data_IF_962170271190
#
_entry.id   IF_962170271190
#
_cell.length_a   1.000
_cell.length_b   1.000
_cell.length_c   1.000
_cell.angle_alpha   90.00
_cell.angle_beta   90.00
_cell.angle_gamma   90.00
#
_symmetry.space_group_name_H-M   'P 1'
#
loop_
_entity.id
_entity.type
_entity.pdbx_description
1 polymer ?
#
# COMPACT_ATOMS: atom_id res chain seq x y z
N UNK A 1 43.47 6.76 -62.52
CA UNK A 1 44.69 7.41 -62.31
C UNK A 1 44.91 8.54 -63.00
N UNK A 2 44.40 8.64 -64.18
CA UNK A 2 44.82 10.33 -65.03
C UNK A 2 44.51 11.64 -63.77
N UNK A 3 42.95 11.64 -63.86
CA UNK A 3 42.46 12.49 -62.74
C UNK A 3 43.22 12.74 -61.69
N UNK A 4 43.82 12.47 -60.99
CA UNK A 4 44.84 12.19 -59.79
C UNK A 4 45.97 13.06 -60.34
N UNK A 5 46.87 12.70 -61.14
CA UNK A 5 47.83 13.61 -62.09
C UNK A 5 47.66 14.92 -61.78
N UNK A 6 46.47 15.12 -62.86
CA UNK A 6 46.33 16.99 -62.93
C UNK A 6 46.09 17.47 -61.67
N UNK A 7 45.41 16.82 -60.68
CA UNK A 7 45.16 17.41 -59.34
C UNK A 7 46.19 17.69 -59.18
N UNK A 8 47.27 16.59 -58.83
CA UNK A 8 48.80 16.87 -58.00
C UNK A 8 49.47 18.00 -58.82
N UNK A 9 49.81 18.17 -60.68
CA UNK A 9 50.83 18.71 -61.09
C UNK A 9 49.94 20.58 -61.28
N UNK A 10 48.38 20.94 -60.70
CA UNK A 10 48.31 21.87 -60.52
C UNK A 10 48.65 22.59 -58.97
N UNK A 11 48.54 21.31 -58.06
CA UNK A 11 48.78 21.78 -56.65
C UNK A 11 50.20 22.14 -56.08
N UNK A 12 51.12 21.60 -57.59
CA UNK A 12 52.66 21.50 -57.86
C UNK A 12 52.85 23.13 -57.82
N UNK A 13 51.99 23.42 -59.04
CA UNK A 13 52.58 24.58 -59.51
C UNK A 13 52.11 26.16 -58.89
N UNK A 14 50.94 25.74 -58.03
CA UNK A 14 50.19 26.54 -57.27
C UNK A 14 51.36 27.11 -56.22
N UNK A 15 51.87 26.29 -55.53
CA UNK A 15 52.58 25.94 -54.64
C UNK A 15 54.22 26.98 -55.08
N UNK A 16 54.21 25.86 -56.13
CA UNK A 16 55.22 27.06 -56.46
C UNK A 16 55.51 28.80 -57.11
N UNK A 17 54.20 29.12 -57.54
CA UNK A 17 53.79 30.48 -57.79
C UNK A 17 53.94 31.08 -56.19
N UNK A 18 53.14 30.74 -55.13
CA UNK A 18 53.22 30.91 -53.72
C UNK A 18 54.80 31.57 -52.86
N UNK A 19 55.71 30.15 -53.61
CA UNK A 19 57.02 30.09 -53.18
C UNK A 19 57.75 31.30 -53.63
N UNK A 20 57.57 31.57 -54.89
CA UNK A 20 58.06 32.93 -55.24
C UNK A 20 57.34 34.50 -55.02
N UNK A 21 56.06 34.36 -55.28
CA UNK A 21 55.44 35.31 -54.42
C UNK A 21 56.02 35.71 -53.45
N UNK A 22 56.01 34.61 -52.34
CA UNK A 22 56.47 35.33 -50.81
C UNK A 22 57.76 35.41 -51.01
N UNK A 23 58.73 34.76 -51.91
CA UNK A 23 60.43 35.47 -51.85
C UNK A 23 60.31 36.69 -52.36
N UNK A 24 59.39 36.81 -53.24
CA UNK A 24 59.35 38.67 -53.35
C UNK A 24 58.89 39.56 -52.63
N UNK A 25 58.12 39.43 -51.79
CA UNK A 25 57.72 39.91 -50.58
C UNK A 25 58.51 39.92 -49.82
N UNK A 26 59.45 38.76 -49.79
CA UNK A 26 60.33 38.85 -48.36
C UNK A 26 61.96 39.49 -49.11
N UNK A 27 61.96 39.51 -50.31
CA UNK A 27 63.30 40.54 -50.95
C UNK A 27 62.83 41.93 -50.31
N UNK A 28 61.17 42.28 -50.64
CA UNK A 28 60.61 43.66 -50.81
C UNK A 28 60.50 44.23 -49.13
N UNK A 29 60.46 43.39 -47.84
CA UNK A 29 60.00 43.82 -46.33
C UNK A 29 61.73 43.97 -46.02
N UNK A 30 62.86 43.76 -47.20
CA UNK A 30 64.24 44.23 -46.42
C UNK A 30 65.24 45.19 -46.82
N UNK A 31 63.78 46.44 -47.76
CA UNK A 31 64.01 47.73 -47.94
C UNK A 31 64.91 48.09 -46.94
N UNK A 32 65.81 49.28 -46.47
CA UNK A 32 66.16 49.86 -45.89
C UNK A 32 65.17 50.73 -45.49
N UNK A 33 64.21 50.78 -44.05
CA UNK A 33 63.30 51.45 -43.78
C UNK A 33 63.81 52.56 -43.13
N UNK A 34 63.32 53.66 -43.58
CA UNK A 34 63.52 55.14 -43.06
C UNK A 34 63.03 55.57 -41.68
N UNK A 35 64.04 56.24 -41.36
CA UNK A 35 64.01 56.88 -39.29
C UNK A 35 62.22 57.22 -39.38
N UNK A 36 61.58 57.35 -38.20
CA UNK A 36 60.14 57.91 -38.06
C UNK A 36 60.20 59.15 -38.14
N UNK A 37 61.13 60.23 -38.35
CA UNK A 37 60.78 61.38 -38.60
C UNK A 37 60.70 61.73 -40.54
N UNK A 38 60.93 60.77 -40.64
CA UNK A 38 60.65 60.88 -42.47
C UNK A 38 59.33 60.25 -42.20
N UNK A 39 58.91 59.06 -41.88
CA UNK A 39 57.21 58.94 -41.79
C UNK A 39 56.35 59.83 -41.68
N UNK A 40 56.93 60.52 -40.46
CA UNK A 40 55.76 61.59 -39.69
C UNK A 40 55.85 62.61 -40.69
N UNK A 41 56.71 62.44 -41.31
CA UNK A 41 56.93 64.20 -42.42
C UNK A 41 56.30 63.85 -43.34
N UNK A 42 56.17 62.48 -43.77
CA UNK A 42 54.94 62.26 -44.90
C UNK A 42 53.38 61.81 -44.20
N UNK A 43 53.35 61.60 -43.25
CA UNK A 43 51.57 61.35 -42.22
C UNK A 43 51.11 62.56 -41.80
N UNK A 44 52.13 63.74 -42.15
CA UNK A 44 51.31 65.26 -41.76
C UNK A 44 51.09 66.11 -43.10
N UNK A 45 51.29 65.39 -44.16
CA UNK A 45 51.03 65.68 -45.32
C UNK A 45 49.36 65.82 -45.53
N UNK A 46 49.09 67.01 -46.17
CA UNK A 46 47.12 66.50 -46.19
C UNK A 46 46.94 65.64 -47.96
N UNK A 47 47.56 66.03 -48.82
CA UNK A 47 47.46 65.23 -49.70
C UNK A 47 48.26 63.53 -50.29
N UNK A 48 47.74 63.59 -50.83
CA UNK A 48 48.39 62.29 -51.68
C UNK A 48 49.48 62.79 -52.69
N UNK A 49 50.61 61.67 -52.45
CA UNK A 49 52.02 62.09 -53.36
C UNK A 49 51.43 62.08 -55.14
N UNK A 50 50.46 61.81 -55.16
CA UNK A 50 49.85 62.04 -56.41
C UNK A 50 49.65 63.41 -56.81
N UNK A 51 48.99 64.30 -56.16
CA UNK A 51 48.91 65.77 -56.09
C UNK A 51 49.30 66.67 -54.63
N UNK A 52 50.78 66.74 -54.88
CA UNK A 52 51.57 68.21 -53.76
C UNK A 52 50.94 68.83 -54.55
N UNK A 53 50.47 70.01 -53.58
CA UNK A 53 51.01 71.50 -54.37
C UNK A 53 52.23 72.10 -53.85
N UNK A 54 52.60 73.43 -54.64
CA UNK A 54 53.79 73.75 -54.32
C UNK A 54 54.21 74.16 -52.68
N UNK A 55 52.59 74.40 -52.41
CA UNK A 55 53.27 74.90 -50.81
C UNK A 55 53.62 73.08 -49.68
N UNK A 56 52.74 72.48 -50.00
CA UNK A 56 53.05 70.28 -50.06
C UNK A 56 54.64 70.37 -50.30
N UNK A 57 55.06 70.93 -51.23
CA UNK A 57 55.87 70.02 -52.28
C UNK A 57 57.37 70.77 -50.87
N UNK A 58 57.17 72.33 -50.98
CA UNK A 58 57.78 72.86 -50.56
C UNK A 58 57.91 72.31 -48.70
N UNK A 59 56.71 72.80 -48.36
CA UNK A 59 56.77 71.58 -46.59
C UNK A 59 57.84 70.78 -46.53
N UNK A 60 57.03 69.65 -47.40
CA UNK A 60 57.36 68.02 -47.28
C UNK A 60 59.31 68.27 -47.22
N UNK A 61 59.53 68.83 -48.69
CA UNK A 61 61.03 69.45 -48.62
C UNK A 61 62.05 69.65 -47.52
N UNK A 62 61.45 70.58 -46.74
CA UNK A 62 61.58 71.08 -45.52
C UNK A 62 62.11 70.44 -44.29
N UNK A 63 60.78 69.30 -43.82
CA UNK A 63 60.28 68.29 -42.83
C UNK A 63 61.83 67.42 -43.55
N UNK A 64 61.92 67.09 -45.14
CA UNK A 64 62.77 65.75 -45.13
C UNK A 64 64.32 66.58 -45.41
N UNK A 65 64.60 67.66 -45.56
CA UNK A 65 65.63 68.20 -45.18
C UNK A 65 66.43 68.54 -43.39
N UNK A 66 65.31 69.11 -42.84
CA UNK A 66 65.25 68.75 -41.44
C UNK A 66 65.54 67.24 -40.68
N UNK A 67 65.17 66.51 -41.22
CA UNK A 67 65.35 65.03 -40.36
C UNK A 67 66.68 64.77 -41.13
N UNK A 68 67.21 64.82 -42.38
CA UNK A 68 68.35 64.29 -42.28
C UNK A 68 69.27 65.46 -41.70
N UNK A 69 69.17 66.55 -41.17
CA UNK A 69 69.87 67.63 -40.54
C UNK A 69 69.91 66.82 -39.23
N UNK A 70 68.67 66.70 -38.82
CA UNK A 70 69.20 66.19 -37.07
C UNK A 70 70.26 65.08 -37.17
N UNK A 71 69.70 63.97 -38.37
CA UNK A 71 69.95 62.59 -38.21
C UNK A 71 71.71 62.53 -38.64
N UNK A 72 72.24 63.88 -39.32
CA UNK A 72 73.46 64.20 -38.98
C UNK A 72 73.95 65.19 -38.28
N UNK A 73 73.35 65.37 -37.08
CA UNK A 73 74.07 66.17 -36.18
C UNK A 73 74.53 67.71 -36.41
N UNK A 74 73.43 68.01 -37.06
CA UNK A 74 73.41 69.92 -37.91
C UNK A 74 71.89 70.58 -37.21
N UNK A 75 72.50 71.99 -36.84
CA UNK A 75 71.26 72.52 -36.64
C UNK A 75 70.22 72.43 -37.53
N UNK A 76 68.95 72.03 -37.36
CA UNK A 76 67.34 72.38 -37.84
C UNK A 76 67.07 73.42 -38.01
N UNK A 77 65.81 73.88 -38.72
CA UNK A 77 65.34 75.38 -39.48
C UNK A 77 63.87 75.09 -39.01
N UNK A 78 62.77 75.95 -38.44
CA UNK A 78 61.70 75.60 -38.22
C UNK A 78 60.76 76.91 -38.80
N UNK A 79 61.36 76.79 -40.50
CA UNK A 79 60.70 77.23 -41.76
C UNK A 79 59.46 76.40 -42.17
N UNK A 80 59.46 75.12 -41.72
CA UNK A 80 58.00 74.36 -41.98
C UNK A 80 56.90 74.74 -41.42
N UNK A 81 57.34 75.22 -40.15
CA UNK A 81 55.91 75.74 -39.35
C UNK A 81 55.76 77.21 -39.91
N UNK A 82 56.49 77.90 -40.84
CA UNK A 82 55.95 79.58 -41.01
C UNK A 82 54.34 78.84 -41.84
N UNK A 83 53.14 79.70 -41.29
CA UNK A 83 51.98 79.86 -42.30
C UNK A 83 51.94 80.21 -43.44
N UNK A 84 52.89 81.47 -43.84
CA UNK A 84 52.45 82.28 -44.95
C UNK A 84 54.19 81.94 -45.95
N UNK A 85 53.54 82.02 -47.15
CA UNK A 85 55.15 81.86 -48.16
C UNK A 85 55.82 83.37 -48.22
N UNK A 86 55.49 84.13 -47.35
CA UNK A 86 56.61 84.98 -47.17
C UNK A 86 57.59 84.88 -45.85
N UNK A 87 56.75 84.55 -45.24
CA UNK A 87 57.97 84.27 -43.84
C UNK A 87 58.47 82.83 -43.87
N UNK A 88 58.31 81.79 -44.81
CA UNK A 88 58.60 80.66 -45.23
C UNK A 88 59.68 81.08 -46.10
N UNK A 89 59.66 81.76 -47.01
CA UNK A 89 60.22 82.00 -48.17
C UNK A 89 61.83 83.21 -47.16
N UNK A 90 61.31 83.98 -46.29
CA UNK A 90 61.89 85.01 -45.61
C UNK A 90 63.17 84.02 -44.70
N UNK A 91 62.64 82.80 -44.03
CA UNK A 91 63.70 81.81 -43.09
C UNK A 91 64.14 80.80 -43.88
N UNK A 92 63.84 80.21 -45.16
CA UNK A 92 64.68 79.91 -46.26
C UNK A 92 65.49 80.53 -46.67
N UNK A 93 65.99 82.16 -46.64
CA UNK A 93 66.95 83.01 -46.98
C UNK A 93 67.65 83.13 -45.77
N UNK A 94 67.44 83.00 -44.50
CA UNK A 94 67.94 82.77 -43.04
C UNK A 94 69.14 81.70 -42.98
N UNK A 95 68.60 80.48 -44.02
CA UNK A 95 69.41 79.55 -43.80
C UNK A 95 71.26 79.52 -44.15
N UNK A 96 71.75 78.67 -43.87
CA UNK A 96 73.43 78.55 -44.30
C UNK A 96 72.95 77.76 -45.19
N UNK A 97 74.40 78.07 -46.02
CA UNK A 97 74.84 77.77 -47.29
C UNK A 97 74.25 75.86 -47.55
N UNK A 98 75.04 75.60 -46.27
CA UNK A 98 75.17 74.05 -46.11
C UNK A 98 73.43 73.61 -46.16
N UNK A 99 72.73 73.76 -45.26
CA UNK A 99 70.96 74.09 -44.88
C UNK A 99 70.56 73.98 -46.14
N UNK A 100 70.40 75.29 -47.00
CA UNK A 100 69.60 75.86 -48.16
C UNK A 100 70.32 74.73 -48.92
N UNK A 101 71.36 74.08 -49.53
CA UNK A 101 71.87 72.73 -49.92
C UNK A 101 71.24 71.61 -50.15
N UNK A 102 70.97 71.05 -48.95
CA UNK A 102 70.08 70.03 -48.08
C UNK A 102 68.64 69.98 -48.44
N UNK A 103 68.10 71.70 -48.30
CA UNK A 103 66.99 71.70 -48.54
C UNK A 103 66.55 71.82 -49.77
N UNK A 104 67.70 72.30 -51.23
CA UNK A 104 67.20 72.46 -52.48
C UNK A 104 67.14 70.72 -53.20
N UNK A 105 68.50 70.02 -52.66
CA UNK A 105 68.41 68.65 -52.72
C UNK A 105 67.07 68.18 -52.58
N UNK A 106 66.94 67.91 -51.46
CA UNK A 106 65.17 67.44 -50.64
C UNK A 106 63.93 68.25 -51.87
N UNK A 107 64.20 69.38 -51.53
CA UNK A 107 62.96 70.14 -52.66
C UNK A 107 63.09 69.18 -54.39
N UNK A 108 64.24 69.27 -55.10
CA UNK A 108 64.30 68.37 -56.51
C UNK A 108 63.73 66.96 -56.55
N UNK A 109 64.14 66.70 -55.41
CA UNK A 109 63.68 65.14 -55.47
C UNK A 109 62.24 64.35 -54.85
N UNK A 110 61.77 65.46 -53.94
CA UNK A 110 60.68 65.94 -52.84
C UNK A 110 59.26 64.69 -53.76
N UNK A 111 58.64 65.12 -54.71
CA UNK A 111 57.96 63.80 -55.38
C UNK A 111 58.41 62.37 -55.54
N UNK A 112 59.80 62.39 -55.78
CA UNK A 112 60.18 60.99 -55.80
C UNK A 112 60.68 60.16 -54.64
N UNK A 113 60.66 60.72 -53.69
CA UNK A 113 60.68 60.99 -51.64
C UNK A 113 59.31 60.14 -51.25
N UNK A 114 58.45 61.39 -51.21
CA UNK A 114 57.60 61.29 -51.19
C UNK A 114 56.48 59.85 -51.31
N UNK A 115 56.84 59.13 -52.95
CA UNK A 115 56.32 57.69 -53.55
C UNK A 115 56.67 57.18 -52.48
N UNK A 116 58.22 57.10 -52.58
CA UNK A 116 58.74 55.95 -52.23
C UNK A 116 58.25 55.67 -50.41
N UNK A 117 58.66 56.58 -49.58
CA UNK A 117 58.21 56.85 -48.61
C UNK A 117 57.04 56.27 -47.98
N UNK A 118 55.81 56.11 -49.13
CA UNK A 118 54.54 55.85 -49.24
C UNK A 118 54.16 54.86 -49.33
N UNK A 119 54.77 54.16 -49.88
CA UNK A 119 55.53 52.99 -51.05
C UNK A 119 55.47 51.81 -49.56
N UNK A 120 56.23 52.48 -48.80
CA UNK A 120 57.03 51.72 -47.41
C UNK A 120 56.18 51.74 -46.69
N UNK A 121 55.66 53.28 -46.26
CA UNK A 121 54.32 53.16 -44.90
C UNK A 121 53.27 51.75 -45.52
N UNK A 122 52.93 51.66 -46.89
CA UNK A 122 52.21 51.00 -47.44
C UNK A 122 52.41 49.75 -47.39
N UNK A 123 53.35 49.27 -47.37
CA UNK A 123 54.17 48.09 -47.02
C UNK A 123 53.89 47.32 -46.04
N UNK A 124 54.66 48.24 -44.82
CA UNK A 124 54.50 48.06 -43.05
C UNK A 124 52.62 47.88 -42.86
N UNK A 125 52.20 48.72 -43.52
CA UNK A 125 50.80 48.36 -43.06
C UNK A 125 49.99 46.81 -43.88
N UNK A 126 50.37 47.00 -45.03
CA UNK A 126 50.04 46.00 -45.61
C UNK A 126 50.06 44.15 -45.17
N UNK A 127 52.07 44.71 -44.32
CA UNK A 127 52.04 43.36 -43.79
C UNK A 127 51.69 43.32 -42.19
N UNK A 128 51.27 43.98 -41.72
CA UNK A 128 50.70 44.20 -40.07
C UNK A 128 49.31 43.34 -40.58
N UNK A 129 48.43 43.84 -41.79
CA UNK A 129 47.15 43.46 -41.35
C UNK A 129 46.75 42.16 -42.55
N UNK A 130 47.87 41.55 -43.03
CA UNK A 130 48.26 40.07 -43.58
C UNK A 130 48.37 39.04 -42.58
N UNK A 131 49.50 39.57 -41.74
CA UNK A 131 49.82 38.79 -40.35
C UNK A 131 48.25 38.88 -39.54
N UNK A 132 47.46 39.72 -39.04
CA UNK A 132 45.97 39.80 -38.22
C UNK A 132 45.46 38.72 -39.01
N UNK A 133 44.95 38.97 -40.17
CA UNK A 133 44.25 38.10 -41.13
C UNK A 133 44.63 36.21 -41.51
N UNK A 134 45.91 36.27 -41.46
CA UNK A 134 46.45 34.72 -41.47
C UNK A 134 46.32 34.50 -39.93
N UNK A 135 46.78 35.34 -38.94
CA UNK A 135 46.47 34.37 -37.42
C UNK A 135 44.68 34.51 -36.91
N UNK A 136 44.01 35.26 -37.84
CA UNK A 136 42.64 35.22 -37.11
C UNK A 136 41.93 33.94 -38.63
N UNK A 137 42.60 33.53 -39.52
CA UNK A 137 41.87 32.40 -40.53
C UNK A 137 42.34 31.21 -39.89
N UNK A 138 44.30 31.13 -39.27
CA UNK A 138 44.61 30.23 -38.89
C UNK A 138 43.52 29.50 -37.58
N UNK A 139 43.48 30.10 -36.72
CA UNK A 139 42.31 30.29 -35.58
C UNK A 139 40.90 29.67 -35.73
N UNK A 140 40.44 30.66 -36.91
CA UNK A 140 39.41 30.10 -37.23
C UNK A 140 39.20 28.47 -38.05
N UNK A 141 40.01 28.16 -38.54
CA UNK A 141 40.25 26.81 -39.04
C UNK A 141 40.88 25.70 -37.75
N UNK A 142 41.68 25.63 -37.13
CA UNK A 142 41.45 25.02 -35.78
C UNK A 142 40.46 25.06 -35.13
N UNK A 143 39.75 26.41 -34.95
CA UNK A 143 38.20 25.98 -34.21
C UNK A 143 36.93 25.44 -35.45
N UNK A 144 37.02 25.46 -36.56
CA UNK A 144 36.37 24.47 -37.46
C UNK A 144 36.68 23.06 -37.43
N UNK A 145 37.92 22.77 -37.16
CA UNK A 145 38.43 21.22 -36.71
C UNK A 145 37.37 20.63 -35.76
N UNK A 146 38.48 21.50 -34.38
CA UNK A 146 37.46 21.24 -33.31
C UNK A 146 35.70 21.04 -33.44
N UNK A 147 34.95 22.01 -33.96
CA UNK A 147 33.63 22.08 -33.85
C UNK A 147 33.30 20.59 -34.67
N UNK A 148 33.61 20.56 -35.73
CA UNK A 148 33.50 19.50 -36.78
C UNK A 148 33.99 17.79 -35.86
N UNK A 149 34.57 17.95 -34.84
CA UNK A 149 35.55 16.73 -34.12
C UNK A 149 34.01 16.23 -33.44
N UNK A 150 34.12 17.48 -32.61
CA UNK A 150 32.82 17.87 -31.36
C UNK A 150 31.42 17.49 -32.14
N UNK A 151 31.04 17.87 -33.46
CA UNK A 151 29.85 17.23 -33.54
C UNK A 151 29.98 15.67 -34.46
N UNK A 152 31.23 15.20 -35.08
CA UNK A 152 31.23 13.69 -34.94
C UNK A 152 30.87 13.37 -33.56
N UNK A 153 31.67 13.35 -32.66
CA UNK A 153 31.42 12.70 -31.27
C UNK A 153 29.57 12.93 -30.78
N UNK A 154 29.02 14.06 -30.88
CA UNK A 154 27.74 14.14 -30.55
C UNK A 154 27.03 13.17 -31.43
N UNK A 155 27.18 12.61 -33.01
CA UNK A 155 26.37 12.45 -33.41
C UNK A 155 26.27 10.57 -32.81
N UNK A 156 27.67 10.03 -32.77
CA UNK A 156 27.75 8.70 -32.50
C UNK A 156 26.90 8.91 -31.23
N UNK A 157 27.02 9.37 -29.97
CA UNK A 157 26.33 9.76 -28.74
C UNK A 157 24.56 9.73 -29.41
N UNK A 158 24.41 10.41 -30.17
CA UNK A 158 22.78 10.51 -30.18
C UNK A 158 22.24 9.12 -30.68
N UNK A 159 23.18 8.72 -31.58
CA UNK A 159 23.22 7.33 -32.53
C UNK A 159 22.70 6.08 -31.36
N UNK A 160 23.80 5.48 -30.75
CA UNK A 160 24.20 5.40 -29.27
C UNK A 160 22.54 5.76 -28.50
N UNK A 161 22.62 6.57 -28.37
CA UNK A 161 21.00 7.21 -27.47
C UNK A 161 19.66 6.93 -27.79
N UNK A 162 19.78 6.74 -29.36
CA UNK A 162 18.39 6.57 -29.98
C UNK A 162 18.54 4.78 -30.14
N UNK A 163 19.31 3.99 -30.24
CA UNK A 163 19.38 2.36 -30.13
C UNK A 163 18.93 2.15 -28.53
N UNK A 164 19.38 2.86 -27.65
CA UNK A 164 18.92 2.74 -26.28
C UNK A 164 17.37 3.14 -26.31
N UNK A 165 16.85 4.12 -26.90
CA UNK A 165 15.62 4.41 -26.94
C UNK A 165 14.51 3.28 -27.07
N UNK A 166 15.01 2.54 -28.75
CA UNK A 166 14.24 1.87 -29.29
C UNK A 166 14.05 0.45 -28.47
N UNK A 167 15.63 0.34 -28.14
CA UNK A 167 15.54 -1.24 -26.76
C UNK A 167 14.56 -1.41 -25.57
N UNK A 168 14.52 0.04 -24.86
CA UNK A 168 13.74 0.35 -23.73
C UNK A 168 12.13 0.56 -24.57
N UNK A 169 11.15 1.36 -25.97
CA UNK A 169 10.33 1.14 -26.31
C UNK A 169 10.17 -1.08 -27.01
N UNK A 170 10.49 -1.48 -27.15
CA UNK A 170 10.48 -2.97 -27.10
C UNK A 170 10.72 -3.65 -25.72
N UNK A 171 11.33 -3.15 -24.62
CA UNK A 171 11.01 -3.75 -23.10
C UNK A 171 9.50 -3.15 -22.44
N UNK A 172 9.22 -1.76 -22.73
CA UNK A 172 7.95 -1.18 -22.34
C UNK A 172 6.67 -1.73 -23.42
N UNK A 173 6.48 -2.11 -24.34
CA UNK A 173 6.09 -2.72 -25.07
C UNK A 173 5.71 -4.16 -24.43
N UNK A 174 6.38 -4.84 -24.19
CA UNK A 174 6.56 -6.40 -23.60
C UNK A 174 6.26 -6.28 -22.48
N UNK A 175 6.68 -5.64 -21.28
CA UNK A 175 6.12 -5.07 -19.83
C UNK A 175 4.50 -4.37 -20.25
N UNK A 176 3.96 -4.08 -21.06
CA UNK A 176 2.80 -3.35 -21.31
C UNK A 176 1.62 -5.02 -21.43
N UNK A 177 2.41 -5.51 -22.54
CA UNK A 177 1.66 -7.14 -22.38
C UNK A 177 1.48 -8.19 -21.70
N UNK A 178 2.73 -8.00 -20.49
CA UNK A 178 2.38 -8.83 -19.62
C UNK A 178 1.76 -8.07 -18.09
N UNK A 179 1.60 -6.63 -18.18
CA UNK A 179 0.80 -6.25 -17.18
C UNK A 179 -0.72 -6.32 -17.54
N UNK A 180 -0.67 -6.62 -18.86
CA UNK A 180 -2.54 -6.70 -19.41
C UNK A 180 -2.66 -8.31 -19.21
N UNK A 181 -1.89 -9.46 -19.60
CA UNK A 181 -2.17 -10.48 -18.92
C UNK A 181 -2.14 -11.11 -17.61
N UNK A 182 -1.34 -10.56 -16.87
CA UNK A 182 -1.60 -10.10 -15.36
C UNK A 182 -2.74 -9.39 -14.97
N UNK A 183 -3.27 -8.45 -15.10
CA UNK A 183 -4.58 -8.01 -14.92
C UNK A 183 -5.61 -8.97 -15.20
N UNK A 184 -5.72 -9.64 -16.38
CA UNK A 184 -6.57 -10.89 -16.55
C UNK A 184 -6.52 -11.92 -16.10
N UNK A 185 -5.56 -12.21 -15.85
CA UNK A 185 -5.65 -14.08 -14.92
C UNK A 185 -5.83 -13.60 -13.16
N UNK A 186 -5.49 -12.15 -12.79
CA UNK A 186 -6.18 -12.11 -11.39
C UNK A 186 -7.29 -11.62 -11.64
N UNK A 187 -8.14 -11.14 -12.65
CA UNK A 187 -9.48 -11.39 -12.34
C UNK A 187 -10.11 -11.94 -12.82
N UNK A 188 -9.82 -13.56 -13.67
CA UNK A 188 -9.98 -15.24 -12.83
C UNK A 188 -9.97 -15.64 -12.17
N UNK A 189 -8.80 -15.45 -11.47
CA UNK A 189 -8.60 -15.86 -10.27
C UNK A 189 -9.23 -15.42 -9.00
N UNK A 190 -10.04 -13.92 -9.23
CA UNK A 190 -10.64 -13.23 -8.77
C UNK A 190 -12.54 -14.44 -9.01
N UNK A 191 -12.72 -14.69 -10.11
CA UNK A 191 -14.11 -14.89 -10.10
C UNK A 191 -14.57 -16.61 -9.46
N UNK A 192 -12.65 -17.37 -9.78
CA UNK A 192 -12.61 -18.61 -9.29
C UNK A 192 -13.00 -18.43 -8.36
N UNK A 193 -11.98 -17.95 -7.22
CA UNK A 193 -12.43 -17.49 -5.82
C UNK A 193 -13.89 -17.34 -5.44
N UNK A 194 -14.44 -16.10 -6.20
CA UNK A 194 -16.07 -16.13 -5.82
C UNK A 194 -16.58 -17.60 -5.97
N UNK A 195 -16.32 -17.75 -7.01
CA UNK A 195 -16.86 -19.47 -6.90
C UNK A 195 -16.89 -20.46 -6.21
N UNK A 196 -15.73 -20.83 -5.37
CA UNK A 196 -14.77 -21.48 -4.91
C UNK A 196 -15.36 -21.07 -3.56
N UNK A 197 -15.78 -19.92 -3.32
CA UNK A 197 -16.48 -19.35 -1.49
C UNK A 197 -17.86 -19.84 -1.75
N UNK A 198 -18.40 -19.37 -2.67
CA UNK A 198 -19.72 -19.88 -2.28
C UNK A 198 -20.32 -21.67 -1.89
N UNK A 199 -19.30 -22.48 -2.90
CA UNK A 199 -19.60 -23.78 -2.75
C UNK A 199 -18.96 -24.03 -1.18
N UNK A 200 -18.00 -23.62 -0.88
CA UNK A 200 -17.34 -23.29 0.68
C UNK A 200 -18.67 -22.77 1.45
N UNK A 201 -19.39 -21.83 1.53
CA UNK A 201 -20.40 -21.44 1.94
C UNK A 201 -21.57 -22.61 1.85
N UNK A 202 -21.95 -23.51 0.67
CA UNK A 202 -22.57 -24.20 0.69
C UNK A 202 -22.50 -25.75 2.03
N UNK A 203 -21.25 -26.18 1.34
CA UNK A 203 -20.91 -26.98 2.65
C UNK A 203 -20.58 -26.96 4.34
N UNK A 204 -20.39 -25.30 4.82
CA UNK A 204 -20.49 -25.14 5.59
C UNK A 204 -21.76 -25.02 6.29
N UNK A 205 -22.68 -24.80 5.16
CA UNK A 205 -24.23 -24.71 5.64
C UNK A 205 -24.54 -25.81 6.12
N UNK A 206 -24.22 -27.14 5.42
CA UNK A 206 -24.67 -28.29 5.54
C UNK A 206 -24.39 -28.79 7.04
N UNK A 207 -23.03 -29.07 7.22
CA UNK A 207 -22.31 -29.06 8.30
C UNK A 207 -22.79 -28.52 9.47
N UNK A 208 -23.37 -27.33 9.64
CA UNK A 208 -24.23 -26.50 10.57
C UNK A 208 -25.35 -27.01 11.16
N UNK A 209 -26.14 -27.82 9.53
CA UNK A 209 -27.56 -28.27 9.59
C UNK A 209 -27.29 -29.82 11.17
N UNK A 210 -26.48 -30.35 10.75
CA UNK A 210 -26.12 -31.64 10.89
C UNK A 210 -25.85 -31.53 13.01
N UNK A 211 -25.52 -30.65 12.91
CA UNK A 211 -24.73 -29.65 14.73
C UNK A 211 -26.11 -29.56 15.21
N UNK A 212 -26.90 -28.65 14.35
CA UNK A 212 -28.40 -28.69 15.14
C UNK A 212 -29.43 -30.11 15.38
N UNK A 213 -29.16 -30.36 14.68
CA UNK A 213 -29.75 -32.05 14.36
C UNK A 213 -29.49 -32.74 15.69
N UNK A 214 -28.15 -32.56 16.02
CA UNK A 214 -27.42 -33.45 17.17
C UNK A 214 -27.74 -32.96 18.76
N UNK A 215 -27.23 -31.39 18.50
CA UNK A 215 -27.85 -30.41 19.05
C UNK A 215 -29.34 -30.82 20.20
N UNK A 216 -30.55 -30.79 19.05
CA UNK A 216 -31.71 -30.92 19.26
C UNK A 216 -32.05 -32.59 19.87
N UNK A 217 -31.50 -33.51 19.65
CA UNK A 217 -31.47 -35.25 19.54
C UNK A 217 -31.06 -35.01 21.36
N UNK A 218 -29.64 -34.23 21.31
CA UNK A 218 -29.00 -35.00 22.94
C UNK A 218 -29.56 -34.13 23.92
N UNK A 219 -30.00 -32.65 23.75
CA UNK A 219 -31.45 -32.05 24.66
C UNK A 219 -32.56 -33.45 24.79
N UNK A 220 -32.84 -33.34 24.10
CA UNK A 220 -34.17 -34.51 24.23
C UNK A 220 -33.86 -36.11 25.29
N UNK A 221 -32.61 -36.40 24.66
CA UNK A 221 -32.33 -37.41 25.16
C UNK A 221 -32.20 -38.24 26.94
N UNK A 222 -30.78 -36.19 26.93
CA UNK A 222 -30.63 -36.10 28.43
C UNK A 222 -31.58 -35.74 29.38
N UNK A 223 -32.90 -35.14 28.88
CA UNK A 223 -34.09 -34.83 29.74
C UNK A 223 -34.72 -36.14 30.76
N UNK A 224 -35.43 -37.02 29.56
CA UNK A 224 -35.70 -37.97 30.44
C UNK A 224 -34.72 -39.26 31.42
N UNK A 225 -33.58 -38.79 31.30
CA UNK A 225 -32.72 -39.55 31.94
C UNK A 225 -32.68 -38.99 33.22
N UNK A 226 -32.49 -37.41 33.54
CA UNK A 226 -32.58 -36.57 34.46
C UNK A 226 -33.77 -37.03 35.57
N UNK A 227 -35.26 -36.90 34.80
CA UNK A 227 -36.67 -37.13 35.28
C UNK A 227 -36.29 -38.69 36.05
N UNK A 228 -35.58 -39.72 35.63
CA UNK A 228 -35.45 -41.11 36.30
C UNK A 228 -34.69 -41.14 37.82
N UNK A 229 -33.71 -40.20 37.12
CA UNK A 229 -32.47 -40.16 38.46
C UNK A 229 -33.48 -39.12 39.36
N UNK A 230 -34.22 -37.86 39.22
CA UNK A 230 -35.16 -37.64 40.41
C UNK A 230 -35.44 -38.05 40.81
N UNK A 231 -36.64 -38.97 40.46
CA UNK A 231 -37.72 -39.92 41.03
C UNK A 231 -36.86 -40.54 41.77
N UNK A 232 -36.18 -41.45 41.47
CA UNK A 232 -35.35 -43.03 41.84
C UNK A 232 -34.96 -42.40 43.80
N UNK A 233 -34.04 -40.86 43.53
CA UNK A 233 -33.95 -40.55 44.54
C UNK A 233 -34.67 -40.19 45.86
N UNK A 234 -35.61 -39.19 45.06
CA UNK A 234 -36.76 -39.04 46.13
C UNK A 234 -37.86 -40.36 46.48
N UNK A 235 -38.07 -41.74 45.66
CA UNK A 235 -38.19 -42.60 45.93
C UNK A 235 -37.67 -43.20 47.85
N UNK A 236 -36.49 -43.16 47.10
CA UNK A 236 -35.61 -43.49 48.69
C UNK A 236 -35.96 -42.50 49.97
N UNK A 237 -35.93 -41.41 49.77
CA UNK A 237 -35.98 -40.78 50.53
C UNK A 237 -37.23 -40.50 51.55
N UNK A 238 -38.15 -40.67 50.54
CA UNK A 238 -39.71 -41.00 51.01
C UNK A 238 -39.58 -42.22 51.82
N UNK A 239 -39.11 -43.32 51.27
CA UNK A 239 -38.94 -44.72 52.14
C UNK A 239 -38.15 -44.49 53.54
N UNK A 240 -37.36 -43.80 53.35
CA UNK A 240 -36.38 -43.70 54.49
C UNK A 240 -37.31 -42.76 55.57
N UNK A 241 -37.67 -41.35 55.25
CA UNK A 241 -38.85 -41.12 56.33
C UNK A 241 -39.63 -41.83 56.77
N UNK A 242 -40.45 -42.37 55.83
CA UNK A 242 -41.55 -42.86 56.47
C UNK A 242 -41.36 -44.61 56.90
N UNK A 243 -40.11 -44.76 57.42
CA UNK A 243 -39.40 -46.05 57.97
C UNK A 243 -39.41 -45.93 59.93
N UNK A 244 -39.88 -44.52 60.45
CA UNK A 244 -40.31 -44.24 61.34
C UNK A 244 -41.32 -44.88 61.96
N UNK A 245 -41.29 -45.33 63.20
CA UNK A 245 -42.72 -45.27 63.69
C UNK A 245 -43.74 -44.61 63.95
N UNK A 246 -43.05 -43.32 63.88
CA UNK A 246 -44.14 -41.79 64.01
C UNK A 246 -44.21 -41.40 62.35
N UNK A 247 -44.20 -41.77 61.73
CA UNK A 247 -44.61 -41.24 60.30
C UNK A 247 -45.30 -42.66 59.15
N UNK A 248 -45.44 -43.95 60.12
CA UNK A 248 -45.67 -45.14 59.30
C UNK A 248 -47.15 -44.95 58.75
N UNK A 249 -48.27 -44.34 58.69
CA UNK A 249 -49.42 -43.82 58.30
C UNK A 249 -49.38 -43.16 57.12
N UNK A 250 -48.53 -41.99 56.96
CA UNK A 250 -48.71 -41.48 56.29
C UNK A 250 -47.56 -41.87 54.49
N UNK A 251 -47.23 -43.11 54.60
CA UNK A 251 -46.78 -43.69 53.83
C UNK A 251 -46.88 -43.87 52.41
N UNK A 252 -48.41 -44.10 52.65
CA UNK A 252 -48.78 -44.77 51.58
C UNK A 252 -49.26 -43.71 50.51
N UNK A 253 -49.89 -42.19 51.47
CA UNK A 253 -50.37 -40.98 50.58
C UNK A 253 -48.62 -40.61 49.63
N UNK A 254 -47.87 -40.37 50.70
CA UNK A 254 -46.62 -40.14 50.23
C UNK A 254 -46.66 -40.91 48.87
N UNK A 255 -46.47 -42.41 48.36
CA UNK A 255 -46.05 -42.65 47.43
C UNK A 255 -46.84 -42.20 46.43
N UNK A 256 -48.41 -42.22 46.88
CA UNK A 256 -49.40 -41.97 45.44
C UNK A 256 -49.29 -40.73 45.37
N UNK A 257 -49.11 -39.65 46.13
CA UNK A 257 -48.70 -37.92 45.54
C UNK A 257 -47.79 -38.03 44.39
N UNK A 258 -46.41 -38.61 44.81
CA UNK A 258 -45.36 -39.07 44.08
C UNK A 258 -45.48 -39.83 42.89
N UNK A 259 -46.59 -41.04 42.55
CA UNK A 259 -46.66 -41.90 41.51
C UNK A 259 -48.05 -40.54 40.64
N UNK A 260 -48.33 -39.90 41.24
CA UNK A 260 -49.36 -39.08 40.18
C UNK A 260 -48.33 -37.87 40.10
N UNK A 261 -47.32 -36.96 40.51
CA UNK A 261 -46.51 -36.18 40.08
C UNK A 261 -45.66 -36.82 38.90
N UNK A 262 -45.27 -38.29 38.94
CA UNK A 262 -44.12 -38.86 37.65
C UNK A 262 -45.51 -38.78 36.76
N UNK A 263 -46.41 -39.41 36.55
CA UNK A 263 -47.89 -39.50 35.27
C UNK A 263 -48.01 -37.78 34.87
N UNK A 264 -48.04 -36.98 35.34
CA UNK A 264 -48.54 -35.58 35.25
C UNK A 264 -47.26 -34.90 34.66
N UNK A 265 -46.23 -34.83 34.95
CA UNK A 265 -44.86 -33.88 33.92
C UNK A 265 -44.73 -35.61 32.80
N UNK A 266 -45.14 -37.01 32.93
CA UNK A 266 -44.65 -37.31 31.70
C UNK A 266 -45.75 -36.64 30.44
N UNK A 267 -46.94 -36.85 30.97
CA UNK A 267 -47.76 -36.35 30.07
C UNK A 267 -47.73 -34.68 29.70
N UNK A 268 -47.43 -33.98 30.71
CA UNK A 268 -46.88 -32.08 30.45
C UNK A 268 -45.82 -32.72 29.24
N UNK A 269 -44.52 -33.34 29.41
CA UNK A 269 -43.56 -33.41 28.53
C UNK A 269 -44.04 -33.96 27.42
N UNK A 270 -44.81 -34.60 27.15
CA UNK A 270 -45.24 -35.67 26.09
C UNK A 270 -45.91 -34.64 25.66
N UNK A 271 -47.62 -33.88 25.67
CA UNK A 271 -48.08 -33.03 25.17
C UNK A 271 -46.84 -31.99 24.47
N UNK A 272 -46.13 -30.99 24.96
CA UNK A 272 -45.21 -30.56 24.61
C UNK A 272 -44.19 -30.60 23.39
N UNK A 273 -43.46 -31.65 23.56
CA UNK A 273 -42.72 -32.01 22.64
C UNK A 273 -43.44 -32.24 21.07
N UNK A 274 -44.50 -32.27 21.18
CA UNK A 274 -44.86 -32.86 19.62
C UNK A 274 -45.97 -31.10 19.19
N UNK A 275 -45.59 -29.90 19.76
CA UNK A 275 -45.76 -28.82 19.78
C UNK A 275 -45.16 -27.80 19.45
N UNK A 276 -43.90 -28.12 19.62
CA UNK A 276 -43.23 -26.30 19.47
C UNK A 276 -41.88 -26.63 19.52
N UNK A 277 -41.65 -25.08 18.64
CA UNK A 277 -40.35 -24.47 18.70
C UNK A 277 -39.21 -24.91 19.36
N UNK A 278 -37.88 -24.54 19.29
CA UNK A 278 -36.66 -24.75 20.05
C UNK A 278 -36.64 -23.42 20.91
N UNK A 279 -37.05 -22.60 21.19
CA UNK A 279 -37.47 -21.14 21.91
C UNK A 279 -38.12 -21.78 23.08
N UNK A 280 -39.29 -22.20 23.17
CA UNK A 280 -40.16 -22.94 23.96
C UNK A 280 -40.00 -24.61 24.71
N UNK A 281 -38.56 -24.59 24.63
CA UNK A 281 -37.68 -26.17 25.38
C UNK A 281 -37.42 -25.20 26.40
N UNK A 282 -36.94 -24.10 26.37
CA UNK A 282 -36.26 -23.23 27.86
C UNK A 282 -37.93 -23.23 28.45
N UNK A 283 -38.55 -22.81 28.16
CA UNK A 283 -39.90 -23.01 29.25
C UNK A 283 -40.43 -23.82 29.75
N UNK A 284 -40.73 -25.12 28.87
CA UNK A 284 -40.83 -26.48 29.39
C UNK A 284 -40.37 -26.62 30.09
N UNK A 285 -38.82 -26.82 30.25
CA UNK A 285 -37.70 -26.87 31.34
C UNK A 285 -37.80 -26.21 32.88
N UNK A 286 -38.82 -24.75 32.21
CA UNK A 286 -38.60 -24.10 33.89
C UNK A 286 -40.05 -24.52 34.24
N UNK A 287 -41.12 -24.73 33.45
CA UNK A 287 -42.29 -25.27 33.88
C UNK A 287 -42.33 -26.60 34.74
N UNK A 288 -41.55 -27.58 33.88
CA UNK A 288 -41.37 -29.17 34.86
C UNK A 288 -40.11 -28.96 36.63
N UNK A 289 -39.63 -27.85 35.92
CA UNK A 289 -38.63 -27.60 37.40
C UNK A 289 -39.69 -27.19 38.30
N UNK A 290 -40.05 -25.79 38.09
CA UNK A 290 -40.95 -25.49 39.41
C UNK A 290 -42.43 -26.55 39.64
N UNK A 291 -43.13 -27.30 38.93
CA UNK A 291 -43.74 -28.65 39.27
C UNK A 291 -43.56 -29.57 40.40
N UNK A 292 -42.18 -29.82 40.36
CA UNK A 292 -41.12 -30.51 40.72
C UNK A 292 -41.20 -30.14 42.47
N UNK A 293 -40.67 -28.85 42.27
CA UNK A 293 -40.59 -27.71 43.92
C UNK A 293 -41.91 -27.77 44.61
N UNK A 294 -42.91 -27.80 43.65
CA UNK A 294 -44.26 -27.97 44.50
C UNK A 294 -44.59 -29.09 45.09
N UNK A 295 -44.08 -30.12 44.62
CA UNK A 295 -44.84 -31.73 44.92
C UNK A 295 -43.44 -31.76 46.26
N UNK A 296 -42.17 -31.43 46.29
CA UNK A 296 -41.11 -31.47 47.29
C UNK A 296 -42.27 -30.93 48.67
N UNK A 297 -42.66 -29.34 48.53
CA UNK A 297 -43.32 -28.99 49.54
C UNK A 297 -44.48 -29.52 50.29
N UNK A 298 -45.01 -29.93 49.19
CA UNK A 298 -46.40 -30.73 49.60
C UNK A 298 -45.83 -32.16 50.46
N UNK A 299 -44.99 -32.75 49.92
CA UNK A 299 -44.30 -34.24 50.65
C UNK A 299 -43.76 -33.30 52.09
N UNK A 300 -43.33 -32.61 52.17
CA UNK A 300 -42.12 -32.16 53.29
C UNK A 300 -43.71 -31.48 54.26
N UNK A 301 -45.09 -31.20 53.96
CA UNK A 301 -45.96 -30.31 54.58
C UNK A 301 -46.83 -31.85 55.01
N UNK A 302 -46.81 -32.74 54.65
CA UNK A 302 -47.53 -34.01 54.92
C UNK A 302 -46.80 -35.00 56.05
N UNK A 303 -45.42 -34.43 56.02
CA UNK A 303 -44.70 -35.17 57.10
C UNK A 303 -44.92 -34.56 58.06
N UNK A 304 -44.38 -33.11 58.22
CA UNK A 304 -44.52 -32.50 58.97
C UNK A 304 -46.29 -32.40 59.83
N UNK A 305 -46.95 -32.20 58.95
CA UNK A 305 -48.51 -32.56 59.80
C UNK A 305 -48.26 -33.96 60.01
N UNK A 306 -47.94 -35.22 59.70
CA UNK A 306 -47.79 -36.64 60.68
C UNK A 306 -46.98 -36.21 61.98
N UNK A 307 -45.93 -35.64 62.18
CA UNK A 307 -44.95 -35.34 62.83
C UNK A 307 -45.66 -35.15 63.98
N UNK A 308 -46.49 -33.76 63.73
CA UNK A 308 -47.28 -32.64 64.56
C UNK A 308 -48.70 -33.53 65.36
N UNK A 309 -49.36 -34.18 63.96
CA UNK A 309 -50.62 -35.14 64.51
C UNK A 309 -50.18 -36.03 65.27
N UNK A 310 -48.96 -36.73 65.49
CA UNK A 310 -48.48 -37.85 66.45
C UNK A 310 -48.62 -37.19 67.48
N UNK A 311 -49.72 -37.49 67.76
CA UNK A 311 -50.06 -37.51 69.85
C UNK A 311 -49.76 -38.39 70.45
N UNK A 312 -50.05 -38.53 71.97
CA UNK A 312 -49.53 -39.59 72.76
C UNK A 312 -50.68 -40.78 72.90
N UNK A 313 -50.72 -41.17 71.58
CA UNK A 313 -51.80 -42.51 71.95
C UNK A 313 -51.29 -43.85 72.45
N UNK A 314 -50.05 -44.12 72.14
CA UNK A 314 -49.63 -45.01 73.09
C UNK A 314 -49.84 -44.89 74.46
N UNK A 315 -49.41 -43.43 75.15
CA UNK A 315 -49.37 -43.26 76.40
C UNK A 315 -50.73 -43.50 77.15
N UNK A 316 -51.58 -43.20 76.53
CA UNK A 316 -53.04 -43.34 76.65
C UNK A 316 -53.58 -44.23 76.94
N UNK A 317 -53.21 -45.65 75.85
CA UNK A 317 -53.69 -46.89 75.65
C UNK A 317 -52.87 -47.92 76.74
N UNK A 318 -51.92 -47.16 77.17
CA UNK A 318 -50.91 -47.82 78.37
C UNK A 318 -51.82 -47.46 79.77
N UNK A 319 -52.45 -46.05 80.27
CA UNK A 319 -53.03 -45.78 81.44
C UNK A 319 -54.62 -46.83 80.72
N UNK A 320 -54.91 -46.91 80.15
CA UNK A 320 -56.15 -47.49 79.66
C UNK A 320 -55.95 -49.43 80.78
N UNK A 321 -54.77 -49.58 79.76
CA UNK A 321 -54.47 -51.34 79.83
C UNK A 321 -54.30 -51.42 81.47
N UNK A 322 -53.35 -50.51 81.82
CA UNK A 322 -53.31 -50.32 83.75
C UNK A 322 -54.32 -50.35 84.58
N UNK A 323 -55.63 -49.23 84.13
CA UNK A 323 -57.33 -49.82 84.50
C UNK A 323 -57.72 -50.63 84.29
N UNK A 324 -57.71 -51.30 83.16
CA UNK A 324 -58.00 -52.88 82.81
C UNK A 324 -57.34 -53.48 84.04
N UNK A 325 -56.05 -53.90 83.78
CA UNK A 325 -55.19 -54.53 85.00
C UNK A 325 -56.31 -54.64 86.85
N UNK A 326 -55.66 -53.20 87.09
CA UNK A 326 -56.40 -52.39 88.20
C UNK A 326 -57.87 -53.25 88.60
N UNK A 327 -58.47 -53.35 87.35
CA UNK A 327 -60.12 -53.62 87.83
C UNK A 327 -60.16 -55.12 87.55
N UNK A 328 -59.21 -55.82 87.01
CA UNK A 328 -58.92 -57.44 87.36
C UNK A 328 -58.49 -57.85 88.49
N UNK A 329 -57.25 -57.24 88.78
CA UNK A 329 -57.19 -57.64 90.51
C UNK A 329 -58.57 -57.42 91.40
N UNK A 330 -59.03 -56.22 91.32
CA UNK A 330 -60.19 -55.99 92.59
C UNK A 330 -61.14 -57.05 92.14
N UNK A 331 -61.67 -57.97 91.13
CA UNK A 331 -62.47 -59.12 90.91
C UNK A 331 -62.15 -60.51 91.49
N UNK A 332 -60.76 -60.27 91.86
CA UNK A 332 -60.03 -61.80 91.72
C UNK A 332 -60.04 -62.08 93.73
N UNK A 333 -60.11 -61.11 94.44
CA UNK A 333 -60.29 -61.23 96.05
C UNK A 333 -61.40 -61.83 96.57
N UNK A 334 -63.03 -61.85 95.91
CA UNK A 334 -64.13 -61.85 96.08
C UNK A 334 -64.08 -63.57 95.80
N UNK A 335 -64.82 -64.56 96.19
CA UNK A 335 -64.93 -66.28 96.39
C UNK A 335 -66.30 -66.59 95.67
N UNK A 336 -66.50 -66.71 94.32
CA UNK A 336 -67.80 -68.05 94.38
C UNK A 336 -68.87 -68.00 94.20
N UNK A 337 -70.08 -68.70 93.40
CA UNK A 337 -69.82 -69.82 92.81
C UNK A 337 -71.14 -69.72 91.54
N UNK A 338 -70.72 -69.79 90.17
CA UNK A 338 -71.48 -70.96 89.58
C UNK A 338 -72.67 -70.45 88.74
N UNK A 339 -73.30 -70.95 87.39
CA UNK A 339 -73.78 -71.46 86.12
C UNK A 339 -73.89 -71.29 85.17
N UNK A 340 -74.52 -72.62 83.81
CA UNK A 340 -74.07 -72.46 82.39
C UNK A 340 -75.19 -72.93 81.13
N UNK A 341 -75.06 -72.55 79.80
CA UNK A 341 -75.85 -73.92 78.81
C UNK A 341 -74.84 -73.51 77.29
N UNK A 342 -75.26 -74.08 76.29
CA UNK A 342 -75.64 -75.03 75.31
C UNK A 342 -75.12 -74.90 74.34
N UNK A 343 -75.00 -75.92 73.39
CA UNK A 343 -74.61 -75.93 71.84
C UNK A 343 -75.11 -77.27 70.93
N UNK A 344 -75.51 -76.88 69.85
CA UNK A 344 -75.91 -78.14 68.93
C UNK A 344 -76.74 -79.72 69.10
N UNK A 345 -78.09 -79.76 68.50
CA UNK A 345 -78.23 -81.13 67.73
C UNK A 345 -79.03 -80.52 66.27
N UNK A 346 -79.07 -80.97 64.91
CA UNK A 346 -79.62 -82.43 64.88
C UNK A 346 -79.35 -83.04 63.15
N UNK A 347 -78.45 -82.75 62.83
CA UNK A 347 -77.86 -82.58 61.34
C UNK A 347 -76.92 -84.04 61.03
N UNK A 348 -78.63 -85.08 61.07
CA UNK A 348 -78.00 -86.65 61.43
C UNK A 348 -78.84 -87.69 60.42
N UNK A 349 -79.92 -86.94 59.64
CA UNK A 349 -80.95 -87.91 59.08
C UNK A 349 -81.44 -87.56 57.66
N UNK A 350 -80.37 -87.32 57.25
CA UNK A 350 -80.24 -87.37 55.58
C UNK A 350 -79.12 -88.36 55.48
N UNK A 351 -79.40 -89.13 54.97
CA UNK A 351 -79.49 -89.98 53.54
C UNK A 351 -79.58 -91.46 53.42
N UNK A 352 -80.26 -91.66 54.17
CA UNK A 352 -81.36 -93.22 54.19
C UNK A 352 -82.33 -93.29 53.80
N UNK A 353 -82.75 -92.79 52.53
CA UNK A 353 -84.05 -93.25 51.39
C UNK A 353 -84.05 -92.26 50.41
N UNK A 354 -83.47 -92.81 49.12
CA UNK A 354 -83.67 -92.65 47.81
C UNK A 354 -84.15 -93.54 47.09
N UNK A 355 -85.18 -93.68 46.12
CA UNK A 355 -85.63 -94.34 45.04
C UNK A 355 -86.63 -94.47 44.38
N UNK A 356 -87.00 -94.45 43.35
CA UNK A 356 -88.21 -94.28 42.39
C UNK A 356 -89.17 -93.08 42.07
N UNK A 357 -88.89 -92.69 40.21
CA UNK A 357 -89.68 -92.35 39.54
C UNK A 357 -91.03 -91.89 39.50
N UNK A 358 -91.01 -90.13 38.53
CA UNK A 358 -92.17 -90.57 37.64
C UNK A 358 -93.89 -90.84 37.66
N UNK A 359 -94.71 -90.10 37.23
CA UNK A 359 -95.08 -88.81 36.49
C UNK A 359 -96.49 -88.81 36.81
N UNK A 360 -96.90 -87.00 36.34
CA UNK A 360 -97.93 -86.70 35.70
C UNK A 360 -98.80 -86.43 36.65
N UNK A 361 -100.18 -85.53 36.31
CA UNK A 361 -100.87 -84.59 35.29
C UNK A 361 -101.36 -83.30 36.35
N UNK A 362 -101.37 -82.43 35.03
CA UNK A 362 -101.89 -81.23 34.98
C UNK A 362 -102.31 -80.36 36.45
N UNK A 363 -102.81 -79.05 36.33
CA UNK A 363 -102.51 -77.58 35.68
C UNK A 363 -103.32 -76.59 35.41
N UNK A 364 -103.49 -75.58 35.47
CA UNK A 364 -104.02 -74.01 35.03
C UNK A 364 -104.20 -73.11 36.55
N UNK A 365 -104.24 -72.03 36.54
CA UNK A 365 -104.41 -71.19 35.36
C UNK A 365 -104.02 -69.73 36.02
N UNK A 366 -103.28 -68.55 35.52
CA UNK A 366 -103.86 -67.34 35.37
C UNK A 366 -103.70 -66.45 37.07
N UNK A 367 -103.29 -64.86 36.86
CA UNK A 367 -103.10 -64.00 35.91
C UNK A 367 -102.39 -63.10 36.42
N UNK A 368 -101.66 -61.91 35.39
CA UNK A 368 -101.12 -60.68 35.45
C UNK A 368 -100.16 -60.00 36.84
N UNK A 369 -99.33 -59.72 36.90
CA UNK A 369 -98.52 -58.29 36.36
C UNK A 369 -97.07 -58.57 36.70
#
# INVERSE_FOLDING_TARGET
>A
MFKCCLTFEGDLELKKLGEKEYLLLKAKSNLPVHGPCWHKALKELKNNCNKLNDQEHSLLALRLANCFLEDSGHITYDCHFSETEADRRQCINSMSDRAFGVYNEFYTHTTHICFYLNHELWQIETERTFQNLYAASSKMTEQLVEASKVQGSMLESQKEGLKIQNELLVNGKELGTVIKTSADSVNEMVLDFKESSKNQQALLNEIFSYMRAFQDWIVGEVSWFQSIVYYSIACIICALFSSSKRTADSRITLFVVLSLNVTLERMLVQYNINVTSPEDKIQLAYYTWGLRKIVLLLCMSILLYSYYSYRDEHMENNKVLRRIEKKLHALQEAPQPFRYRTRLAVKRLNESKGIEHKPSIKGFDDEKS
#
